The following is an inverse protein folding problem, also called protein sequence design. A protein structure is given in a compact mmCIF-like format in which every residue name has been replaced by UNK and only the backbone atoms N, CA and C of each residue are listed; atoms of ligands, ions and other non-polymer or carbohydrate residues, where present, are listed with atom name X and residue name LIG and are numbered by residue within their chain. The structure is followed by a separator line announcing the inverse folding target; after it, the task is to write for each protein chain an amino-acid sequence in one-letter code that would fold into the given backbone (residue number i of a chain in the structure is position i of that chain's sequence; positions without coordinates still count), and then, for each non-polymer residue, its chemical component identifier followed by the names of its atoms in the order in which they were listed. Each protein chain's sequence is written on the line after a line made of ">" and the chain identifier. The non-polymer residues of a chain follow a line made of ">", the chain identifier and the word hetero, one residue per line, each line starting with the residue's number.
data_IF_686068904323
#
_entry.id   IF_686068904323
#
_cell.length_a   1.000
_cell.length_b   1.000
_cell.length_c   1.000
_cell.angle_alpha   90.00
_cell.angle_beta   90.00
_cell.angle_gamma   90.00
#
_symmetry.space_group_name_H-M   'P 1'
#
loop_
_entity.id
_entity.type
_entity.pdbx_description
1 polymer ?
#
# COMPACT_ATOMS: atom_id res chain seq x y z
N UNK A 1 16.40 3.11 7.37
CA UNK A 1 14.99 2.60 6.65
C UNK A 1 14.93 1.48 7.30
N UNK A 2 13.24 1.20 7.55
CA UNK A 2 12.74 0.58 8.69
C UNK A 2 13.16 -1.25 7.24
N UNK A 3 12.70 -2.18 8.43
CA UNK A 3 13.03 -3.70 7.92
C UNK A 3 11.85 -3.33 6.31
N UNK A 4 10.86 -3.14 6.44
CA UNK A 4 9.90 -3.23 5.62
C UNK A 4 9.92 -2.19 4.44
N UNK A 5 10.51 -0.71 4.34
CA UNK A 5 10.90 -0.12 3.26
C UNK A 5 12.26 -0.51 2.50
N UNK A 6 12.95 -2.08 3.33
CA UNK A 6 14.49 -2.71 2.51
C UNK A 6 13.35 -3.67 1.82
N UNK A 7 12.54 -4.12 2.28
CA UNK A 7 11.58 -5.27 1.38
C UNK A 7 10.77 -4.49 0.29
N UNK A 8 10.08 -3.33 0.15
CA UNK A 8 9.37 -2.81 -0.82
C UNK A 8 10.37 -2.01 -1.55
N UNK A 9 11.62 -1.80 -1.52
CA UNK A 9 12.68 -1.27 -2.42
C UNK A 9 13.19 -1.99 -2.85
N UNK A 10 13.15 -3.99 -2.60
CA UNK A 10 13.71 -4.74 -3.11
C UNK A 10 12.49 -5.22 -4.33
N UNK A 11 11.02 -5.01 -3.85
CA UNK A 11 10.31 -4.95 -4.93
C UNK A 11 9.71 -4.15 -6.15
N UNK A 12 10.76 -3.05 -6.18
CA UNK A 12 10.71 -1.68 -6.87
C UNK A 12 9.31 -0.91 -6.48
N UNK A 13 8.80 -1.21 -5.14
CA UNK A 13 7.80 -0.60 -4.74
C UNK A 13 8.13 0.66 -4.29
N UNK A 14 7.79 1.95 -4.07
CA UNK A 14 7.62 2.81 -3.58
C UNK A 14 7.34 2.71 -1.90
N UNK A 15 7.80 3.95 -1.15
CA UNK A 15 7.50 4.19 0.13
C UNK A 15 6.43 3.73 0.97
N UNK A 16 5.65 3.42 1.85
CA UNK A 16 4.42 3.40 2.18
C UNK A 16 3.91 4.18 1.96
N UNK A 17 2.25 3.96 1.48
CA UNK A 17 1.29 4.87 1.35
C UNK A 17 0.91 6.16 3.05
N UNK A 18 0.87 6.95 2.59
CA UNK A 18 0.25 7.71 3.70
C UNK A 18 -0.91 7.76 3.88
N UNK A 19 -1.35 7.99 4.61
CA UNK A 19 -3.62 8.73 4.83
C UNK A 19 -3.19 9.99 3.99
N UNK A 20 -4.29 10.20 3.64
CA UNK A 20 -4.66 11.34 3.37
C UNK A 20 -5.77 12.14 3.90
N UNK A 21 -5.04 13.64 4.19
CA UNK A 21 -5.76 14.19 5.47
C UNK A 21 -6.90 15.16 4.61
N UNK A 22 -8.11 14.99 5.05
CA UNK A 22 -9.41 16.29 4.67
C UNK A 22 -10.37 16.79 5.18
N UNK A 23 -10.89 17.15 4.26
CA UNK A 23 -12.86 17.43 4.74
C UNK A 23 -13.78 16.57 3.99
N UNK A 24 -15.06 15.95 5.26
CA UNK A 24 -16.23 15.98 3.89
C UNK A 24 -16.66 17.48 4.17
N UNK A 25 -17.65 17.54 2.86
CA UNK A 25 -18.20 18.66 2.51
C UNK A 25 -19.66 18.28 2.60
N UNK A 26 -21.01 19.03 3.80
CA UNK A 26 -22.24 18.88 3.44
C UNK A 26 -23.01 19.54 2.06
N UNK A 27 -24.78 19.15 1.98
CA UNK A 27 -25.00 19.92 1.01
C UNK A 27 -25.30 21.39 1.53
N UNK A 28 -25.00 21.74 2.53
CA UNK A 28 -24.88 23.19 3.60
C UNK A 28 -23.46 23.44 3.27
N UNK A 29 -22.23 22.67 3.03
CA UNK A 29 -20.77 23.13 2.65
C UNK A 29 -20.43 23.30 3.87
N UNK A 30 -20.85 22.67 5.36
CA UNK A 30 -20.63 22.19 6.52
C UNK A 30 -19.15 21.61 6.51
N UNK A 31 -18.13 21.53 7.31
CA UNK A 31 -16.96 21.53 7.24
C UNK A 31 -16.58 20.11 8.35
N UNK A 32 -16.62 18.57 7.76
CA UNK A 32 -15.90 17.59 9.07
C UNK A 32 -14.65 17.33 8.44
N UNK A 33 -13.62 17.03 9.73
CA UNK A 33 -12.47 16.31 9.25
C UNK A 33 -12.65 14.81 8.96
N UNK A 34 -12.12 14.55 7.61
CA UNK A 34 -11.90 13.03 7.46
C UNK A 34 -10.85 12.74 7.15
N UNK A 35 -10.33 11.34 7.36
CA UNK A 35 -8.81 10.65 7.30
C UNK A 35 -9.44 9.72 5.99
N UNK A 36 -8.95 9.48 4.56
CA UNK A 36 -8.74 8.92 3.87
C UNK A 36 -7.24 7.77 3.95
N UNK A 37 -8.08 6.58 4.39
CA UNK A 37 -6.80 5.40 4.56
C UNK A 37 -6.76 5.08 3.34
N UNK A 38 -5.48 4.44 2.76
CA UNK A 38 -4.89 3.40 1.48
C UNK A 38 -5.75 1.93 2.20
N UNK A 39 -5.77 1.23 0.96
CA UNK A 39 -6.67 -0.09 1.26
C UNK A 39 -5.80 -1.18 1.28
N UNK A 40 -4.67 -1.24 2.30
CA UNK A 40 -3.91 -2.29 2.77
C UNK A 40 -4.44 -3.41 3.11
N UNK A 41 -3.22 -4.55 2.15
CA UNK A 41 -3.82 -5.80 2.54
C UNK A 41 -2.51 -6.78 2.74
N UNK A 42 -2.54 -7.68 3.58
CA UNK A 42 -1.48 -8.27 4.14
C UNK A 42 -1.60 -9.74 3.11
N UNK A 43 -0.26 -10.22 2.02
CA UNK A 43 -0.04 -10.95 1.25
C UNK A 43 1.37 -11.30 1.45
N UNK A 44 1.37 -12.83 1.27
CA UNK A 44 2.41 -13.64 0.90
C UNK A 44 3.33 -13.01 -0.71
N UNK A 45 4.54 -12.86 0.02
CA UNK A 45 5.33 -12.71 -1.80
C UNK A 45 6.82 -13.50 -1.53
N UNK A 46 6.70 -14.13 -2.22
CA UNK A 46 8.00 -14.76 -2.81
C UNK A 46 9.11 -13.80 -2.94
N UNK A 47 10.43 -13.38 -1.99
CA UNK A 47 11.38 -12.84 -2.44
C UNK A 47 12.41 -13.53 -2.27
N UNK A 48 13.49 -13.94 -3.32
CA UNK A 48 14.81 -14.35 -3.44
C UNK A 48 14.44 -15.94 -2.65
N UNK A 49 13.58 -16.59 -2.96
CA UNK A 49 13.06 -18.00 -2.43
C UNK A 49 12.85 -17.80 -1.16
N UNK A 50 12.30 -17.25 -0.46
CA UNK A 50 11.85 -16.59 0.92
C UNK A 50 10.36 -16.12 0.82
N UNK A 51 9.56 -16.81 1.33
CA UNK A 51 7.70 -15.98 1.67
C UNK A 51 7.78 -15.53 2.90
N UNK A 52 8.06 -14.05 2.09
CA UNK A 52 7.66 -12.98 3.19
C UNK A 52 6.18 -12.49 3.41
N UNK A 53 5.59 -12.15 4.27
CA UNK A 53 4.72 -11.41 4.72
C UNK A 53 4.63 -9.62 4.35
N UNK A 54 3.91 -9.34 3.50
CA UNK A 54 3.97 -7.73 2.82
C UNK A 54 3.14 -7.02 3.19
N UNK A 55 2.97 -5.87 3.80
CA UNK A 55 1.34 -5.06 3.62
C UNK A 55 1.66 -4.54 2.46
N UNK A 56 1.13 -4.45 1.65
CA UNK A 56 0.51 -4.08 0.16
C UNK A 56 -0.50 -3.51 0.17
N UNK A 57 -0.57 -1.62 -1.08
CA UNK A 57 -1.84 -1.76 -1.04
C UNK A 57 -2.08 -2.32 -2.56
N UNK A 58 -4.04 -2.40 -2.92
CA UNK A 58 -4.50 -3.02 -4.32
C UNK A 58 -3.86 -2.45 -5.48
N UNK A 59 -3.17 -0.98 -5.47
CA UNK A 59 -2.93 -0.40 -6.67
C UNK A 59 -1.65 -1.11 -6.85
N UNK A 60 -0.57 -1.58 -5.70
CA UNK A 60 0.63 -1.94 -5.71
C UNK A 60 0.85 -3.71 -5.75
N UNK A 61 -0.18 -3.98 -5.82
CA UNK A 61 -0.43 -5.55 -5.83
C UNK A 61 -0.71 -5.56 -7.24
N UNK A 62 -1.59 -5.25 -7.95
CA UNK A 62 -1.54 -4.54 -9.46
C UNK A 62 -0.61 -4.69 -10.30
N UNK A 63 0.27 -3.66 -9.77
CA UNK A 63 1.95 -3.26 -10.32
C UNK A 63 2.44 -4.78 -10.29
N UNK A 64 2.72 -5.39 -9.09
CA UNK A 64 3.75 -6.43 -8.68
C UNK A 64 3.10 -7.41 -9.62
N UNK A 65 1.71 -7.86 -10.21
CA UNK A 65 0.95 -8.67 -11.13
C UNK A 65 1.51 -8.51 -12.52
N UNK A 66 1.52 -7.23 -12.58
CA UNK A 66 2.08 -6.65 -13.70
C UNK A 66 3.80 -6.92 -14.11
N UNK A 67 4.39 -7.19 -12.85
CA UNK A 67 5.70 -7.15 -13.30
C UNK A 67 6.05 -8.80 -13.22
N UNK A 68 5.28 -9.56 -13.20
CA UNK A 68 5.20 -11.07 -12.88
C UNK A 68 5.58 -11.75 -11.34
N UNK A 69 6.07 -11.00 -10.81
CA UNK A 69 5.60 -11.06 -9.38
C UNK A 69 4.85 -11.65 -8.64
N UNK A 70 4.52 -13.42 -8.29
CA UNK A 70 3.56 -13.62 -8.17
C UNK A 70 3.36 -13.70 -6.66
N UNK A 71 2.33 -12.95 -6.36
CA UNK A 71 1.86 -12.89 -4.96
C UNK A 71 0.72 -13.81 -4.90
N UNK A 72 0.70 -14.74 -3.51
CA UNK A 72 0.00 -15.63 -3.36
C UNK A 72 -0.83 -15.58 -2.05
#
# INVERSE_FOLDING_TARGET
>A
MAKSDKIRKKLGLGPERKPLFGHNRSHALNATQKISKPNFQNRWVEIDGERVKVRLTVREMRTLDKKGIFIK
#
